data_IF_434641881815
#
_entry.id   IF_434641881815
#
_cell.length_a   1.000
_cell.length_b   1.000
_cell.length_c   1.000
_cell.angle_alpha   90.00
_cell.angle_beta   90.00
_cell.angle_gamma   90.00
#
_symmetry.space_group_name_H-M   'P 1'
#
loop_
_entity.id
_entity.type
_entity.pdbx_description
1 polymer ?
2 non-polymer ?
3 non-polymer ?
4 non-polymer ?
5 water ?
#
# COMPACT_ATOMS: atom_id res chain seq x y z
N UNK A 1 -17.45 -1.77 -5.52
CA UNK A 1 -16.59 -2.95 -5.83
C UNK A 1 -16.29 -3.87 -4.66
N UNK A 2 -15.30 -4.75 -4.83
CA UNK A 2 -15.00 -5.83 -3.88
C UNK A 2 -14.47 -5.33 -2.54
N UNK A 3 -14.89 -5.99 -1.47
CA UNK A 3 -14.29 -5.77 -0.14
C UNK A 3 -13.96 -7.11 0.51
N UNK A 4 -13.08 -7.08 1.51
CA UNK A 4 -12.79 -8.28 2.28
C UNK A 4 -14.00 -8.53 3.16
N UNK A 5 -14.47 -9.77 3.19
CA UNK A 5 -15.66 -10.14 3.98
C UNK A 5 -15.27 -10.86 5.27
N UNK A 6 -14.14 -10.44 5.83
CA UNK A 6 -13.61 -11.05 7.04
C UNK A 6 -12.79 -9.97 7.73
N UNK A 7 -12.58 -10.13 9.03
CA UNK A 7 -11.87 -9.11 9.81
C UNK A 7 -10.37 -9.33 10.00
N UNK A 8 -9.92 -10.58 9.97
CA UNK A 8 -8.50 -10.90 10.12
C UNK A 8 -7.88 -11.05 8.74
N UNK A 9 -6.95 -10.14 8.43
CA UNK A 9 -6.34 -10.05 7.10
C UNK A 9 -4.85 -10.30 7.26
N UNK A 10 -4.28 -11.13 6.39
CA UNK A 10 -2.86 -11.43 6.47
C UNK A 10 -2.10 -10.71 5.37
N UNK A 11 -0.85 -10.36 5.65
CA UNK A 11 0.02 -9.89 4.58
C UNK A 11 1.38 -10.54 4.65
N UNK A 12 2.08 -10.50 3.53
CA UNK A 12 3.38 -11.11 3.47
C UNK A 12 4.28 -10.26 2.60
N UNK A 13 5.51 -10.07 3.04
CA UNK A 13 6.47 -9.33 2.22
C UNK A 13 7.23 -10.37 1.39
N UNK A 14 6.96 -10.35 0.09
CA UNK A 14 7.51 -11.34 -0.85
C UNK A 14 9.02 -11.24 -0.98
N UNK A 15 9.49 -10.00 -1.00
CA UNK A 15 10.89 -9.69 -1.21
C UNK A 15 11.14 -8.26 -0.77
N UNK A 16 12.41 -7.91 -0.60
CA UNK A 16 12.80 -6.63 0.00
C UNK A 16 13.61 -5.77 -0.96
N UNK A 17 13.24 -4.51 -1.10
CA UNK A 17 14.04 -3.56 -1.87
C UNK A 17 15.43 -3.43 -1.23
N UNK A 18 16.49 -3.41 -2.07
CA UNK A 18 17.83 -3.14 -1.56
C UNK A 18 18.05 -1.67 -1.21
N UNK A 19 17.05 -0.83 -1.49
CA UNK A 19 17.13 0.61 -1.22
C UNK A 19 17.09 0.92 0.27
N UNK A 20 16.53 0.01 1.06
CA UNK A 20 16.27 0.26 2.48
C UNK A 20 16.82 -0.83 3.39
N UNK A 21 16.97 -0.51 4.67
CA UNK A 21 17.21 -1.53 5.69
C UNK A 21 15.99 -2.43 5.81
N UNK A 22 16.22 -3.73 6.01
CA UNK A 22 15.11 -4.68 6.13
C UNK A 22 14.11 -4.25 7.18
N UNK A 23 14.61 -3.93 8.38
CA UNK A 23 13.74 -3.57 9.50
C UNK A 23 12.88 -2.35 9.16
N UNK A 24 13.41 -1.45 8.33
CA UNK A 24 12.71 -0.21 7.95
C UNK A 24 11.61 -0.48 6.93
N UNK A 25 11.83 -1.47 6.06
CA UNK A 25 10.75 -1.94 5.18
C UNK A 25 9.59 -2.55 6.00
N UNK A 26 9.92 -3.48 6.89
CA UNK A 26 8.93 -4.08 7.79
C UNK A 26 8.14 -3.00 8.53
N UNK A 27 8.83 -2.02 9.10
CA UNK A 27 8.16 -1.00 9.91
C UNK A 27 7.26 -0.08 9.08
N UNK A 28 7.75 0.35 7.91
CA UNK A 28 6.95 1.18 6.99
C UNK A 28 5.65 0.49 6.61
N UNK A 29 5.75 -0.78 6.21
CA UNK A 29 4.55 -1.53 5.79
C UNK A 29 3.60 -1.72 6.99
N UNK A 30 4.18 -2.05 8.15
CA UNK A 30 3.39 -2.24 9.37
C UNK A 30 2.61 -0.97 9.72
N UNK A 31 3.31 0.15 9.77
CA UNK A 31 2.72 1.46 10.05
C UNK A 31 1.63 1.82 9.04
N UNK A 32 1.85 1.48 7.77
CA UNK A 32 0.84 1.77 6.73
C UNK A 32 -0.43 0.95 6.93
N UNK A 33 -0.29 -0.33 7.30
CA UNK A 33 -1.48 -1.12 7.66
C UNK A 33 -2.21 -0.50 8.86
N UNK A 34 -1.44 -0.06 9.86
CA UNK A 34 -2.03 0.53 11.07
C UNK A 34 -2.90 1.75 10.79
N UNK A 35 -2.52 2.56 9.81
CA UNK A 35 -3.32 3.71 9.37
C UNK A 35 -4.78 3.27 9.08
N UNK A 36 -4.92 2.13 8.41
CA UNK A 36 -6.24 1.64 8.03
C UNK A 36 -6.94 0.87 9.15
N UNK A 37 -6.20 0.07 9.92
CA UNK A 37 -6.81 -0.63 11.06
C UNK A 37 -7.32 0.38 12.11
N UNK A 38 -6.72 1.58 12.13
CA UNK A 38 -7.12 2.64 13.05
C UNK A 38 -8.56 3.08 12.87
N UNK A 39 -9.08 2.90 11.66
CA UNK A 39 -10.36 3.51 11.29
C UNK A 39 -11.34 2.48 10.73
N UNK A 40 -11.02 1.21 10.96
CA UNK A 40 -11.87 0.10 10.51
C UNK A 40 -11.82 -1.01 11.55
N UNK A 41 -12.66 -2.05 11.38
CA UNK A 41 -12.56 -3.22 12.26
C UNK A 41 -11.49 -4.24 11.84
N UNK A 42 -10.71 -3.92 10.81
CA UNK A 42 -9.74 -4.86 10.28
C UNK A 42 -8.56 -5.05 11.23
N UNK A 43 -8.06 -6.28 11.28
CA UNK A 43 -6.81 -6.57 11.95
C UNK A 43 -5.84 -7.18 10.94
N UNK A 44 -4.59 -6.71 10.94
CA UNK A 44 -3.59 -7.13 9.96
C UNK A 44 -2.45 -7.83 10.66
N UNK A 45 -2.04 -8.98 10.10
CA UNK A 45 -0.92 -9.77 10.62
C UNK A 45 0.03 -10.17 9.50
N UNK A 46 1.32 -10.03 9.78
CA UNK A 46 2.36 -10.39 8.84
C UNK A 46 2.65 -11.87 9.00
N UNK A 47 2.60 -12.60 7.90
CA UNK A 47 2.92 -14.02 7.93
C UNK A 47 4.20 -14.21 7.12
N UNK A 48 4.95 -15.24 7.45
CA UNK A 48 6.27 -15.41 6.85
C UNK A 48 6.31 -16.44 5.76
N UNK A 49 5.22 -17.18 5.62
CA UNK A 49 5.18 -18.30 4.72
C UNK A 49 3.74 -18.60 4.32
N UNK A 50 3.56 -19.21 3.16
CA UNK A 50 2.23 -19.58 2.68
C UNK A 50 1.51 -18.41 2.05
N UNK A 51 0.23 -18.62 1.76
CA UNK A 51 -0.59 -17.67 1.02
C UNK A 51 -1.14 -16.58 1.94
N UNK A 52 -0.85 -15.33 1.62
CA UNK A 52 -1.41 -14.20 2.36
C UNK A 52 -2.55 -13.59 1.56
N UNK A 53 -3.41 -12.83 2.23
CA UNK A 53 -4.40 -12.02 1.54
C UNK A 53 -3.71 -10.97 0.70
N UNK A 54 -2.73 -10.28 1.28
CA UNK A 54 -2.06 -9.18 0.59
C UNK A 54 -0.58 -9.51 0.47
N UNK A 55 -0.13 -9.74 -0.76
CA UNK A 55 1.31 -9.95 -0.98
C UNK A 55 1.95 -8.63 -1.41
N UNK A 56 3.00 -8.23 -0.69
CA UNK A 56 3.77 -7.02 -0.96
C UNK A 56 5.01 -7.39 -1.77
N UNK A 57 5.13 -6.81 -2.97
CA UNK A 57 6.18 -7.19 -3.93
C UNK A 57 6.97 -5.96 -4.39
N UNK A 58 8.30 -6.09 -4.47
CA UNK A 58 9.09 -5.10 -5.21
C UNK A 58 9.54 -5.73 -6.50
N UNK A 59 9.33 -5.00 -7.59
CA UNK A 59 9.68 -5.51 -8.92
C UNK A 59 9.85 -4.36 -9.89
N UNK A 60 10.56 -4.63 -10.98
CA UNK A 60 10.77 -3.62 -12.03
C UNK A 60 10.28 -4.13 -13.37
N UNK A 61 9.94 -3.18 -14.24
CA UNK A 61 9.49 -3.45 -15.61
C UNK A 61 8.36 -4.46 -15.66
N UNK A 62 8.44 -5.42 -16.58
CA UNK A 62 7.45 -6.48 -16.68
C UNK A 62 7.64 -7.48 -15.54
N UNK A 63 6.57 -7.78 -14.81
CA UNK A 63 6.71 -8.62 -13.62
C UNK A 63 5.55 -9.58 -13.39
N UNK A 64 4.91 -9.97 -14.50
CA UNK A 64 4.03 -11.11 -14.51
C UNK A 64 2.56 -10.81 -14.36
N UNK A 65 2.16 -9.55 -14.47
CA UNK A 65 0.75 -9.23 -14.23
C UNK A 65 0.01 -8.41 -15.28
N UNK A 66 0.69 -8.03 -16.36
CA UNK A 66 0.10 -7.17 -17.41
C UNK A 66 -0.03 -5.70 -16.98
N UNK A 67 0.59 -5.35 -15.86
CA UNK A 67 0.73 -3.96 -15.45
C UNK A 67 2.23 -3.60 -15.33
N UNK A 68 2.95 -3.61 -16.45
CA UNK A 68 4.40 -3.32 -16.44
C UNK A 68 4.77 -1.95 -15.84
N UNK A 69 5.89 -1.92 -15.11
CA UNK A 69 6.41 -0.66 -14.57
C UNK A 69 7.29 0.05 -15.62
N UNK A 70 7.59 1.31 -15.36
CA UNK A 70 8.04 2.23 -16.39
C UNK A 70 9.40 2.86 -16.08
N UNK A 71 10.20 2.21 -15.24
CA UNK A 71 11.48 2.81 -14.83
C UNK A 71 11.27 3.88 -13.77
N UNK A 72 12.34 4.59 -13.44
CA UNK A 72 12.29 5.61 -12.42
C UNK A 72 11.26 6.70 -12.78
N UNK A 73 10.46 7.08 -11.79
CA UNK A 73 9.46 8.13 -11.95
C UNK A 73 8.16 7.56 -12.48
N UNK A 74 7.20 8.43 -12.81
CA UNK A 74 5.91 7.96 -13.33
C UNK A 74 5.17 7.06 -12.35
N UNK A 75 4.79 5.86 -12.80
CA UNK A 75 4.09 4.91 -11.93
C UNK A 75 5.06 4.41 -10.87
N UNK A 76 4.73 4.64 -9.60
CA UNK A 76 5.58 4.23 -8.48
C UNK A 76 5.18 2.88 -7.89
N UNK A 77 3.89 2.58 -7.99
CA UNK A 77 3.33 1.39 -7.36
C UNK A 77 1.94 1.17 -7.90
N UNK A 78 1.46 -0.06 -7.77
CA UNK A 78 0.05 -0.34 -8.07
C UNK A 78 -0.43 -1.50 -7.20
N UNK A 79 -1.75 -1.63 -7.05
CA UNK A 79 -2.29 -2.68 -6.20
C UNK A 79 -3.64 -3.18 -6.74
N UNK A 80 -4.01 -4.38 -6.33
CA UNK A 80 -5.25 -5.02 -6.77
C UNK A 80 -6.28 -5.00 -5.65
N UNK A 81 -7.52 -4.70 -6.01
CA UNK A 81 -8.63 -4.72 -5.08
C UNK A 81 -8.85 -6.10 -4.49
N UNK A 82 -9.61 -6.18 -3.38
CA UNK A 82 -9.83 -7.46 -2.71
C UNK A 82 -10.32 -8.58 -3.63
N UNK A 83 -9.82 -9.78 -3.38
CA UNK A 83 -10.25 -10.93 -4.14
C UNK A 83 -9.24 -12.03 -3.96
N UNK A 84 -9.53 -13.19 -4.54
CA UNK A 84 -8.63 -14.33 -4.46
C UNK A 84 -7.41 -14.13 -5.37
N UNK A 85 -6.41 -14.99 -5.19
CA UNK A 85 -5.24 -14.97 -6.05
C UNK A 85 -4.46 -13.70 -5.81
N UNK A 86 -4.21 -12.96 -6.88
CA UNK A 86 -3.49 -11.67 -6.81
C UNK A 86 -4.32 -10.52 -6.25
N UNK A 87 -5.62 -10.73 -6.06
CA UNK A 87 -6.43 -9.72 -5.39
C UNK A 87 -5.79 -9.31 -4.07
N UNK A 88 -5.78 -8.01 -3.80
CA UNK A 88 -5.15 -7.46 -2.60
C UNK A 88 -3.67 -7.13 -2.75
N UNK A 89 -3.01 -7.69 -3.75
CA UNK A 89 -1.55 -7.59 -3.78
C UNK A 89 -1.10 -6.19 -4.13
N UNK A 90 0.00 -5.76 -3.52
CA UNK A 90 0.52 -4.42 -3.69
C UNK A 90 1.94 -4.54 -4.24
N UNK A 91 2.18 -3.90 -5.38
CA UNK A 91 3.45 -4.00 -6.09
C UNK A 91 4.15 -2.65 -6.12
N UNK A 92 5.44 -2.63 -5.80
CA UNK A 92 6.19 -1.37 -5.72
C UNK A 92 7.32 -1.40 -6.74
N UNK A 93 7.42 -0.34 -7.54
CA UNK A 93 8.40 -0.26 -8.64
C UNK A 93 9.82 -0.18 -8.08
N UNK A 94 10.61 -1.24 -8.29
CA UNK A 94 11.99 -1.24 -7.81
C UNK A 94 12.86 -0.17 -8.47
N UNK A 95 12.40 0.36 -9.60
CA UNK A 95 13.13 1.45 -10.24
C UNK A 95 13.00 2.80 -9.53
N UNK A 96 12.13 2.89 -8.52
CA UNK A 96 12.17 4.04 -7.63
C UNK A 96 13.23 3.81 -6.56
N UNK A 97 13.55 4.85 -5.82
CA UNK A 97 14.44 4.73 -4.67
C UNK A 97 13.63 4.96 -3.41
N UNK A 98 13.32 3.86 -2.73
CA UNK A 98 12.46 3.85 -1.56
C UNK A 98 13.21 4.29 -0.32
N UNK A 99 12.55 5.13 0.50
CA UNK A 99 13.17 5.62 1.74
C UNK A 99 12.20 5.74 2.92
N UNK A 100 12.79 6.00 4.09
CA UNK A 100 12.04 6.29 5.31
C UNK A 100 11.79 7.79 5.49
N UNK A 101 12.30 8.60 4.57
CA UNK A 101 12.26 10.06 4.75
C UNK A 101 11.74 10.81 3.53
N UNK A 102 12.15 12.09 3.39
CA UNK A 102 11.68 12.94 2.30
C UNK A 102 12.40 12.70 0.98
N UNK A 103 13.56 12.04 1.04
CA UNK A 103 14.34 11.72 -0.14
C UNK A 103 13.71 10.57 -0.89
N UNK A 104 14.02 10.46 -2.18
CA UNK A 104 13.49 9.38 -3.03
C UNK A 104 11.97 9.34 -3.00
N UNK A 105 11.42 8.14 -2.92
CA UNK A 105 9.98 7.99 -2.75
C UNK A 105 9.73 7.35 -1.41
N UNK A 106 8.86 7.96 -0.60
CA UNK A 106 8.67 7.49 0.76
C UNK A 106 7.84 6.21 0.71
N UNK A 107 8.38 5.12 1.25
CA UNK A 107 7.67 3.83 1.22
C UNK A 107 6.38 3.86 2.03
N UNK A 108 6.45 4.34 3.27
CA UNK A 108 5.25 4.38 4.13
C UNK A 108 4.06 5.08 3.43
N UNK A 109 4.29 6.28 2.91
CA UNK A 109 3.20 7.09 2.33
C UNK A 109 2.60 6.42 1.10
N UNK A 110 3.47 5.89 0.25
CA UNK A 110 3.05 5.16 -0.94
C UNK A 110 2.26 3.91 -0.53
N UNK A 111 2.72 3.24 0.51
CA UNK A 111 2.07 2.00 0.95
C UNK A 111 0.68 2.27 1.57
N UNK A 112 0.52 3.41 2.25
CA UNK A 112 -0.81 3.80 2.77
C UNK A 112 -1.81 3.85 1.61
N UNK A 113 -1.42 4.52 0.53
CA UNK A 113 -2.23 4.61 -0.68
C UNK A 113 -2.48 3.24 -1.31
N UNK A 114 -1.42 2.47 -1.56
CA UNK A 114 -1.54 1.12 -2.16
C UNK A 114 -2.44 0.20 -1.33
N UNK A 115 -2.26 0.22 -0.01
CA UNK A 115 -3.10 -0.61 0.86
C UNK A 115 -4.56 -0.15 0.79
N UNK A 116 -4.79 1.15 0.65
CA UNK A 116 -6.14 1.65 0.38
C UNK A 116 -6.79 0.90 -0.78
N UNK A 117 -6.07 0.76 -1.89
CA UNK A 117 -6.53 -0.05 -3.04
C UNK A 117 -6.73 -1.53 -2.68
N UNK A 118 -5.78 -2.10 -1.94
CA UNK A 118 -5.84 -3.52 -1.51
C UNK A 118 -7.12 -3.77 -0.70
N UNK A 119 -7.64 -2.70 -0.10
CA UNK A 119 -8.86 -2.77 0.73
C UNK A 119 -10.15 -2.44 -0.03
N UNK A 120 -10.01 -1.94 -1.25
CA UNK A 120 -11.16 -1.65 -2.12
C UNK A 120 -11.39 -0.21 -2.49
N UNK A 121 -10.50 0.69 -2.06
CA UNK A 121 -10.65 2.11 -2.35
C UNK A 121 -10.13 2.44 -3.73
N UNK A 122 -10.80 3.40 -4.38
CA UNK A 122 -10.34 3.95 -5.66
C UNK A 122 -9.67 5.29 -5.42
N UNK A 123 -9.39 6.01 -6.49
CA UNK A 123 -8.70 7.29 -6.35
C UNK A 123 -9.66 8.39 -5.95
N UNK A 124 -9.14 9.38 -5.23
CA UNK A 124 -9.92 10.55 -4.84
C UNK A 124 -9.53 11.74 -5.74
N UNK A 125 -10.48 12.63 -5.99
CA UNK A 125 -10.20 13.85 -6.74
C UNK A 125 -9.69 14.98 -5.81
N UNK A 126 -9.65 14.71 -4.51
CA UNK A 126 -9.28 15.72 -3.52
C UNK A 126 -7.76 15.66 -3.29
N UNK A 127 -7.01 16.74 -3.64
CA UNK A 127 -5.56 16.72 -3.46
C UNK A 127 -5.10 16.47 -2.02
N UNK A 128 -6.00 16.68 -1.05
CA UNK A 128 -5.68 16.47 0.36
C UNK A 128 -5.72 15.00 0.79
N UNK A 129 -6.38 14.16 -0.02
CA UNK A 129 -6.58 12.74 0.28
C UNK A 129 -5.33 11.93 -0.07
N UNK A 130 -5.00 10.95 0.79
CA UNK A 130 -3.90 10.04 0.49
C UNK A 130 -4.19 9.26 -0.80
N UNK A 131 -5.47 9.07 -1.11
CA UNK A 131 -5.90 8.35 -2.32
C UNK A 131 -5.90 9.21 -3.60
N UNK A 132 -5.48 10.46 -3.47
CA UNK A 132 -5.26 11.30 -4.65
C UNK A 132 -4.10 10.71 -5.43
N UNK A 133 -4.29 10.45 -6.74
CA UNK A 133 -3.31 9.72 -7.54
C UNK A 133 -2.16 10.58 -8.07
N UNK A 134 -1.53 11.34 -7.18
CA UNK A 134 -0.32 12.09 -7.46
C UNK A 134 0.54 12.00 -6.20
N UNK A 135 1.78 11.57 -6.34
CA UNK A 135 2.66 11.50 -5.18
C UNK A 135 3.15 12.89 -4.76
N UNK A 136 2.93 13.24 -3.50
CA UNK A 136 3.52 14.44 -2.89
C UNK A 136 3.89 14.12 -1.45
N UNK A 137 5.18 14.24 -1.15
CA UNK A 137 5.68 13.95 0.19
C UNK A 137 5.05 14.86 1.24
N UNK A 138 4.65 14.25 2.35
CA UNK A 138 4.24 14.97 3.55
C UNK A 138 4.94 14.35 4.74
N UNK A 139 5.19 15.14 5.79
CA UNK A 139 5.88 14.63 6.97
C UNK A 139 5.18 13.39 7.55
N UNK A 140 5.91 12.27 7.55
CA UNK A 140 5.37 10.96 7.92
C UNK A 140 5.11 10.79 9.42
N UNK A 141 5.88 11.50 10.25
CA UNK A 141 5.75 11.41 11.71
C UNK A 141 4.41 11.90 12.22
N UNK A 142 3.77 12.78 11.44
CA UNK A 142 2.49 13.37 11.82
C UNK A 142 1.37 13.15 10.80
N UNK A 143 1.62 12.30 9.80
CA UNK A 143 0.65 12.01 8.74
C UNK A 143 -0.75 11.68 9.29
N UNK A 144 -1.79 12.17 8.60
CA UNK A 144 -3.18 11.78 8.89
C UNK A 144 -4.04 11.62 7.63
N UNK A 145 -4.95 10.65 7.66
CA UNK A 145 -5.92 10.50 6.58
C UNK A 145 -6.77 11.75 6.49
N UNK A 146 -7.17 12.10 5.28
CA UNK A 146 -8.09 13.21 5.07
C UNK A 146 -9.51 12.75 5.43
N UNK A 147 -10.43 13.71 5.56
CA UNK A 147 -11.85 13.43 5.77
C UNK A 147 -12.37 12.53 4.65
N UNK A 148 -11.90 12.79 3.44
CA UNK A 148 -12.32 12.06 2.25
C UNK A 148 -11.89 10.59 2.31
N UNK A 149 -10.66 10.34 2.77
CA UNK A 149 -10.16 8.97 2.93
C UNK A 149 -10.98 8.20 3.96
N UNK A 150 -11.25 8.86 5.09
CA UNK A 150 -12.01 8.24 6.17
C UNK A 150 -13.44 7.91 5.75
N UNK A 151 -14.10 8.85 5.07
CA UNK A 151 -15.47 8.59 4.57
C UNK A 151 -15.48 7.47 3.52
N UNK A 152 -14.46 7.45 2.67
CA UNK A 152 -14.26 6.39 1.68
C UNK A 152 -14.11 5.03 2.33
N UNK A 153 -13.18 4.90 3.27
CA UNK A 153 -12.94 3.60 3.89
C UNK A 153 -14.11 3.16 4.78
N UNK A 154 -14.74 4.12 5.45
CA UNK A 154 -15.86 3.79 6.33
C UNK A 154 -17.14 3.50 5.54
N UNK A 155 -17.16 3.87 4.26
CA UNK A 155 -18.24 3.43 3.36
C UNK A 155 -18.11 1.94 2.99
N UNK A 156 -16.90 1.40 3.15
CA UNK A 156 -16.61 0.00 2.83
C UNK A 156 -16.57 -0.92 4.05
N UNK A 157 -16.09 -0.40 5.18
CA UNK A 157 -15.93 -1.19 6.41
C UNK A 157 -16.44 -0.44 7.64
N UNK A 158 -16.89 -1.19 8.63
CA UNK A 158 -17.15 -0.62 9.95
C UNK A 158 -18.38 0.25 10.07
X LIG B 1 -3.42 4.60 -6.79
X LIG C 1 2.28 -5.45 -10.70
X LIG D 1 -3.61 -11.96 -2.78
X LIG E 1 15.14 0.73 -6.03
X LIG F 1 8.18 3.96 -12.15
X LIG G 1 0.00 6.47 -9.29
X LIG G 1 0.62 8.26 -5.04
X LIG G 1 -1.04 3.50 -8.11
X LIG G 1 0.69 7.14 -4.19
X LIG G 1 1.22 5.72 -6.11
X LIG G 1 -0.30 7.79 -11.56
X LIG G 1 2.13 7.87 -8.94
X LIG G 1 2.28 5.51 -8.74
X LIG G 1 0.49 7.25 -2.83
X LIG G 1 1.51 9.31 -11.25
X LIG G 1 -2.15 5.42 -8.30
X LIG G 1 -1.24 4.68 -8.68
X LIG G 1 -1.91 3.10 -7.09
X LIG G 1 -0.29 5.12 -9.79
X LIG G 1 -0.50 7.65 -10.05
X LIG G 1 -0.74 6.63 -12.25
X LIG G 1 1.17 8.07 -11.86
X LIG G 1 1.44 6.66 -8.54
X LIG G 1 1.14 6.83 -6.96
X LIG G 1 0.99 5.88 -4.74
X LIG G 1 0.65 8.48 -2.12
X LIG G 1 0.84 8.09 -6.42
#
# INVERSE_FOLDING_TARGET
GPVWRKHYITYRINNYTPDMNREDVDYAIRKAFQVWSNVTPLKFSKINTGMADILVVFARGAHGDDHAFDGKGGILAHAFGPGSGIGGDAHFDEDEFWTTHSGGTNLFLTAVHEIGHSLGLGHSSDPKAVMFPTYKYVDINTFRLSADDIRGIQSLYG
ZN ZN
ZN ZN
CA CA
CA CA
CA CA
HS1 N1 C2 N2 C4 C5 C6 O1 O2 O3 O4 O7 C9 O5 C11 C8 O6 C12 S1 C3 C7 C10 C1
#
